data_IF_814929878346
#
_entry.id   IF_814929878346
#
_cell.length_a   1.000
_cell.length_b   1.000
_cell.length_c   1.000
_cell.angle_alpha   90.00
_cell.angle_beta   90.00
_cell.angle_gamma   90.00
#
_symmetry.space_group_name_H-M   'P 1'
#
loop_
_entity.id
_entity.type
_entity.pdbx_description
1 polymer ?
#
# COMPACT_ATOMS: atom_id res chain seq x y z
N UNK A 1 -26.22 22.19 -5.78
CA UNK A 1 -25.28 21.63 -6.42
C UNK A 1 -25.32 20.27 -6.74
N UNK A 2 -26.39 19.85 -7.70
CA UNK A 2 -26.57 19.20 -8.57
C UNK A 2 -26.31 18.89 -9.74
N UNK A 3 -26.49 20.35 -11.01
CA UNK A 3 -26.20 21.34 -11.89
C UNK A 3 -25.28 20.42 -12.16
N UNK A 4 -24.17 20.77 -11.99
CA UNK A 4 -22.87 20.92 -12.02
C UNK A 4 -22.27 19.20 -12.90
N UNK A 5 -22.90 18.37 -12.50
CA UNK A 5 -22.29 17.14 -12.77
C UNK A 5 -23.47 16.85 -14.43
N UNK A 6 -24.11 17.31 -14.37
CA UNK A 6 -24.78 17.05 -15.76
C UNK A 6 -24.47 17.56 -17.11
N UNK A 7 -23.75 18.31 -16.86
CA UNK A 7 -23.14 18.96 -17.88
C UNK A 7 -21.52 18.31 -18.12
N UNK A 8 -21.35 17.97 -17.14
CA UNK A 8 -19.79 17.25 -17.13
C UNK A 8 -20.20 15.92 -18.08
N UNK A 9 -21.07 15.35 -17.89
CA UNK A 9 -21.09 13.86 -18.38
C UNK A 9 -21.66 13.61 -20.15
N UNK A 10 -22.02 15.28 -20.27
CA UNK A 10 -22.16 15.28 -21.69
C UNK A 10 -21.35 15.48 -22.44
N UNK A 11 -20.44 16.78 -22.11
CA UNK A 11 -18.92 16.97 -22.75
C UNK A 11 -17.80 16.27 -22.52
N UNK A 12 -17.69 15.04 -21.44
CA UNK A 12 -17.16 13.33 -21.69
C UNK A 12 -18.00 12.55 -21.42
N UNK A 13 -18.29 11.76 -22.58
CA UNK A 13 -19.11 10.81 -22.99
C UNK A 13 -18.53 10.06 -21.99
N UNK A 14 -19.89 9.18 -21.73
CA UNK A 14 -20.50 8.49 -20.34
C UNK A 14 -19.09 6.91 -20.42
N UNK A 15 -18.31 7.07 -21.15
CA UNK A 15 -17.34 5.94 -21.30
C UNK A 15 -15.85 6.64 -20.02
N UNK A 16 -15.76 7.72 -20.35
CA UNK A 16 -14.85 8.48 -19.44
C UNK A 16 -14.78 8.58 -18.04
N UNK A 17 -16.46 9.06 -17.56
CA UNK A 17 -17.12 8.74 -16.00
C UNK A 17 -16.11 7.50 -15.79
N UNK A 18 -16.72 6.46 -16.61
CA UNK A 18 -16.03 4.62 -15.92
C UNK A 18 -15.20 4.46 -15.82
N UNK A 19 -14.16 5.01 -16.64
CA UNK A 19 -12.73 5.22 -16.65
C UNK A 19 -11.36 5.79 -15.74
N UNK A 20 -12.76 6.64 -15.03
CA UNK A 20 -12.03 7.49 -14.30
C UNK A 20 -12.55 7.36 -12.81
N UNK A 21 -13.61 6.48 -12.49
CA UNK A 21 -14.37 5.66 -11.03
C UNK A 21 -13.38 4.21 -11.37
N UNK A 22 -12.45 4.01 -12.34
CA UNK A 22 -12.00 2.33 -12.61
C UNK A 22 -10.89 2.93 -11.86
N UNK A 23 -10.13 4.28 -11.86
CA UNK A 23 -8.99 4.40 -11.60
C UNK A 23 -8.59 4.43 -10.40
N UNK A 24 -9.43 3.09 -9.24
CA UNK A 24 -8.28 2.41 -8.64
C UNK A 24 -8.20 1.13 -8.79
N UNK A 25 -7.75 0.27 -10.15
CA UNK A 25 -8.19 -0.88 -10.04
C UNK A 25 -7.20 -1.54 -8.95
N UNK A 26 -8.33 -2.13 -7.66
CA UNK A 26 -7.91 -2.62 -7.02
C UNK A 26 -7.87 -4.48 -7.59
N UNK A 27 -6.49 -4.28 -8.38
CA UNK A 27 -5.75 -5.16 -9.01
C UNK A 27 -5.33 -5.86 -7.50
N UNK A 28 -5.91 -7.13 -7.30
CA UNK A 28 -5.02 -8.22 -6.18
C UNK A 28 -3.54 -7.99 -6.90
N UNK A 29 -2.74 -7.80 -5.87
CA UNK A 29 -1.02 -7.53 -6.28
C UNK A 29 -0.73 -9.16 -6.73
N UNK A 30 -1.16 -10.02 -6.74
CA UNK A 30 -1.21 -11.49 -7.00
C UNK A 30 -1.32 -11.58 -8.33
N UNK A 31 -2.75 -10.92 -9.44
CA UNK A 31 -2.79 -10.96 -10.29
C UNK A 31 -2.19 -10.50 -11.39
N UNK A 32 -1.49 -8.88 -10.53
CA UNK A 32 -0.48 -8.10 -11.18
C UNK A 32 0.48 -8.50 -11.00
N UNK A 33 1.13 -9.22 -10.56
CA UNK A 33 2.46 -10.18 -9.92
C UNK A 33 2.21 -11.27 -11.64
N UNK A 34 1.35 -12.18 -11.37
CA UNK A 34 1.05 -12.73 -12.25
C UNK A 34 1.15 -12.76 -13.77
N UNK A 35 0.43 -11.74 -13.97
CA UNK A 35 0.21 -11.12 -15.17
C UNK A 35 1.44 -10.75 -15.64
N UNK A 36 2.31 -9.52 -14.97
CA UNK A 36 3.36 -8.43 -15.71
C UNK A 36 4.72 -9.53 -15.78
N UNK A 37 5.02 -11.00 -14.74
CA UNK A 37 5.72 -11.46 -14.30
C UNK A 37 6.58 -11.20 -13.08
N UNK A 38 6.28 -10.11 -12.22
CA UNK A 38 6.81 -9.13 -11.27
C UNK A 38 6.90 -10.19 -10.13
N UNK A 39 7.37 -10.17 -9.05
CA UNK A 39 7.94 -10.34 -7.50
C UNK A 39 6.18 -9.87 -6.53
N UNK A 40 5.45 -10.09 -6.50
CA UNK A 40 4.46 -9.33 -5.51
C UNK A 40 5.05 -8.59 -4.10
N UNK A 41 6.06 -9.00 -3.93
CA UNK A 41 6.82 -7.69 -2.84
C UNK A 41 7.27 -6.61 -3.64
N UNK A 42 7.53 -6.78 -4.99
CA UNK A 42 8.33 -5.50 -5.87
C UNK A 42 6.71 -5.27 -6.88
N UNK A 43 5.57 -5.50 -6.69
CA UNK A 43 4.26 -4.84 -7.50
C UNK A 43 4.36 -3.28 -6.03
N UNK A 44 4.18 -2.17 -7.07
CA UNK A 44 4.08 -0.37 -6.55
C UNK A 44 2.55 -0.59 -6.12
N UNK A 45 2.40 0.62 -5.61
CA UNK A 45 0.69 1.29 -5.24
C UNK A 45 -0.14 1.52 -6.73
N UNK A 46 0.81 1.64 -7.55
CA UNK A 46 0.09 1.89 -8.79
C UNK A 46 -0.41 0.22 -10.16
N UNK A 47 0.45 -0.51 -8.96
CA UNK A 47 0.69 -1.98 -9.86
C UNK A 47 1.78 -1.71 -10.97
N UNK A 48 2.87 -1.02 -11.04
CA UNK A 48 3.76 -0.96 -11.87
C UNK A 48 5.05 -2.00 -10.87
N UNK A 49 6.18 -2.10 -11.63
CA UNK A 49 7.14 -2.80 -10.93
C UNK A 49 7.86 -2.10 -9.88
N UNK A 50 7.84 -1.68 -8.66
CA UNK A 50 8.94 -0.76 -7.71
C UNK A 50 9.56 -1.95 -6.69
N UNK A 51 10.85 -1.19 -6.54
CA UNK A 51 12.13 -2.12 -5.65
C UNK A 51 11.39 -2.24 -4.15
N UNK A 52 10.76 -0.87 -3.86
CA UNK A 52 10.14 -0.95 -2.58
C UNK A 52 8.79 -0.84 -2.32
N UNK A 53 8.18 -2.03 -3.36
CA UNK A 53 6.88 -2.00 -3.57
C UNK A 53 5.78 -2.73 -1.89
N UNK A 54 6.55 -3.42 -1.61
CA UNK A 54 5.86 -4.08 -0.67
C UNK A 54 5.61 -3.12 0.52
N UNK A 55 7.17 -2.54 1.12
CA UNK A 55 7.25 -1.29 2.07
C UNK A 55 6.58 -0.15 1.72
N UNK A 56 6.53 -0.02 0.61
CA UNK A 56 5.15 1.28 0.32
C UNK A 56 4.23 0.68 0.71
N UNK A 57 3.35 -0.12 0.21
CA UNK A 57 2.31 -0.62 0.45
C UNK A 57 1.68 -0.96 2.10
N UNK A 58 3.16 -1.29 2.71
CA UNK A 58 2.93 -1.69 4.36
C UNK A 58 2.97 -0.11 5.02
N UNK A 59 3.68 1.04 4.39
CA UNK A 59 3.82 2.07 4.99
C UNK A 59 2.00 2.66 4.73
N UNK A 60 1.73 2.84 3.65
CA UNK A 60 -0.33 3.00 3.19
C UNK A 60 -0.70 1.97 4.19
N UNK A 61 -0.57 1.16 4.59
CA UNK A 61 -1.64 0.72 5.46
C UNK A 61 -1.69 0.86 6.44
N UNK A 62 -0.11 1.16 7.23
CA UNK A 62 -0.39 1.54 9.01
C UNK A 62 -1.19 2.93 8.62
N UNK A 63 -0.62 3.93 7.56
CA UNK A 63 -1.28 5.16 7.47
C UNK A 63 -2.68 5.09 7.64
N UNK A 64 -3.41 4.15 6.80
CA UNK A 64 -4.75 4.04 6.55
C UNK A 64 -5.12 3.72 8.11
N UNK A 65 -4.66 2.67 8.93
CA UNK A 65 -5.01 2.50 10.38
C UNK A 65 -4.43 3.47 11.33
N UNK A 66 -3.40 4.29 11.00
CA UNK A 66 -3.34 5.60 12.01
C UNK A 66 -2.48 4.73 13.26
N UNK A 67 -1.20 4.19 12.12
CA UNK A 67 -0.04 3.57 13.23
C UNK A 67 1.30 4.19 12.62
N UNK A 68 1.46 4.83 11.81
CA UNK A 68 2.49 5.41 11.60
C UNK A 68 2.80 7.03 11.85
N UNK A 69 1.92 7.75 12.30
CA UNK A 69 1.74 9.22 12.00
C UNK A 69 2.88 10.06 12.76
N UNK A 70 3.07 9.57 13.88
CA UNK A 70 4.19 10.60 15.57
C UNK A 70 4.32 9.28 15.91
N UNK A 71 5.06 7.86 15.96
CA UNK A 71 6.10 6.72 16.42
C UNK A 71 7.03 6.87 15.71
N UNK A 72 8.45 6.81 16.10
CA UNK A 72 9.19 6.72 15.24
C UNK A 72 10.02 5.08 14.79
N UNK A 73 9.13 4.45 13.96
CA UNK A 73 8.63 3.99 13.27
C UNK A 73 9.05 4.09 11.84
N UNK A 74 9.66 3.22 11.21
CA UNK A 74 10.14 3.42 9.92
C UNK A 74 9.87 1.97 9.23
N UNK A 75 9.54 1.86 7.98
CA UNK A 75 8.72 1.04 7.44
C UNK A 75 10.23 0.22 5.82
N UNK A 76 10.73 -0.70 6.21
CA UNK A 76 11.68 -1.16 4.99
C UNK A 76 11.26 -2.17 4.79
N UNK A 77 11.99 -3.31 3.50
CA UNK A 77 11.89 -4.82 3.18
C UNK A 77 13.27 -5.30 2.82
N UNK A 78 12.68 -6.41 2.84
CA UNK A 78 14.35 -7.28 1.78
C UNK A 78 13.13 -8.50 1.64
N UNK A 79 13.17 -8.35 0.23
CA UNK A 79 12.53 -9.37 -0.62
C UNK A 79 10.80 -9.38 -0.11
N UNK A 80 10.18 -10.25 0.16
CA UNK A 80 8.97 -10.45 1.20
C UNK A 80 9.14 -10.38 2.49
N UNK A 81 10.31 -9.84 3.30
CA UNK A 81 10.00 -9.78 4.64
C UNK A 81 10.13 -7.96 5.09
N UNK A 82 8.85 -8.22 5.76
CA UNK A 82 8.84 -6.47 6.25
C UNK A 82 9.99 -6.55 7.52
N UNK A 83 10.86 -5.05 7.68
CA UNK A 83 11.37 -4.48 8.19
C UNK A 83 11.28 -3.18 8.85
N UNK A 84 10.56 -3.56 10.25
CA UNK A 84 10.14 -2.16 11.13
C UNK A 84 11.27 -2.02 11.84
N UNK A 85 12.10 -1.05 11.70
CA UNK A 85 12.88 -0.43 12.18
C UNK A 85 12.19 0.68 13.83
N UNK A 86 12.62 0.75 14.92
CA UNK A 86 12.08 1.52 15.62
C UNK A 86 12.57 2.19 16.84
N UNK A 87 12.31 3.07 17.05
CA UNK A 87 12.58 3.50 18.59
C UNK A 87 11.72 3.06 19.85
N UNK A 88 12.01 3.19 20.98
CA UNK A 88 11.26 2.85 22.11
C UNK A 88 10.07 3.04 22.64
N UNK A 89 10.09 4.40 21.31
CA UNK A 89 8.37 5.32 21.62
C UNK A 89 7.53 4.44 20.97
N UNK A 90 8.13 3.38 20.29
CA UNK A 90 7.13 3.35 18.99
C UNK A 90 6.79 1.27 19.47
N UNK A 91 7.25 0.91 20.38
CA UNK A 91 7.48 -0.91 20.82
C UNK A 91 6.02 -0.84 21.29
N UNK A 92 5.37 -0.08 21.70
CA UNK A 92 3.41 -0.77 21.82
C UNK A 92 2.81 -0.72 20.66
N UNK A 93 3.67 -0.39 19.22
CA UNK A 93 2.46 0.09 18.29
C UNK A 93 3.16 -1.38 17.35
N UNK A 94 4.49 -2.01 17.86
CA UNK A 94 5.10 -2.60 16.91
C UNK A 94 4.07 -4.45 16.35
N UNK A 95 2.76 -4.78 17.43
CA UNK A 95 2.58 -5.73 17.74
C UNK A 95 1.28 -5.76 16.56
N UNK A 96 0.77 -4.54 16.73
CA UNK A 96 -0.15 -3.48 15.70
C UNK A 96 -0.09 -3.34 14.59
N UNK A 97 1.59 -3.27 14.15
CA UNK A 97 2.29 -2.95 12.69
C UNK A 97 2.49 -4.48 12.11
N UNK A 98 3.20 -5.40 12.92
CA UNK A 98 3.31 -6.58 12.82
C UNK A 98 1.95 -7.34 11.91
N UNK A 99 0.53 -6.82 12.56
CA UNK A 99 -0.68 -7.86 12.39
C UNK A 99 -0.77 -6.97 10.88
N UNK A 100 -1.03 -5.83 10.58
CA UNK A 100 -0.84 -5.10 9.58
C UNK A 100 -0.16 -5.45 8.38
N UNK A 101 1.14 -5.37 8.67
CA UNK A 101 2.00 -5.59 7.12
C UNK A 101 1.43 -7.32 7.12
N UNK A 102 1.28 -8.29 7.86
CA UNK A 102 1.01 -9.09 7.12
C UNK A 102 -0.51 -9.91 6.49
N UNK A 103 -1.37 -8.66 6.38
CA UNK A 103 -2.41 -8.59 5.70
C UNK A 103 -1.79 -8.04 4.42
N UNK A 104 -0.88 -7.16 4.18
CA UNK A 104 -0.38 -6.45 2.56
C UNK A 104 0.32 -8.33 1.49
N UNK A 105 -0.58 -7.89 0.49
CA UNK A 105 -0.49 -8.99 -0.62
C UNK A 105 1.16 -9.01 -0.57
N UNK A 106 1.73 -10.15 -0.88
CA UNK A 106 3.33 -9.72 -1.05
C UNK A 106 4.35 -10.05 0.34
N UNK A 107 3.68 -9.40 1.20
CA UNK A 107 4.72 -10.38 2.90
C UNK A 107 4.42 -11.70 3.40
N UNK A 108 5.79 -12.34 3.11
CA UNK A 108 6.05 -13.41 3.81
C UNK A 108 6.54 -13.58 5.26
N UNK A 109 7.25 -12.59 5.72
CA UNK A 109 7.13 -12.53 7.15
C UNK A 109 7.69 -10.78 7.51
N UNK A 110 7.57 -10.79 8.71
CA UNK A 110 7.92 -9.47 9.25
C UNK A 110 9.24 -9.38 10.59
N UNK A 111 10.33 -8.67 10.38
CA UNK A 111 11.38 -8.24 11.34
C UNK A 111 11.35 -6.91 12.10
N UNK A 112 11.29 -7.16 13.38
CA UNK A 112 11.69 -5.76 14.24
C UNK A 112 13.17 -5.41 14.67
N UNK A 113 13.68 -4.48 14.30
CA UNK A 113 14.80 -3.80 14.86
C UNK A 113 14.47 -2.52 15.40
N UNK A 114 15.57 -2.29 16.68
CA UNK A 114 15.47 -1.19 17.44
C UNK A 114 16.44 0.09 16.85
N UNK A 115 16.21 1.02 16.67
CA UNK A 115 16.74 2.40 16.31
C UNK A 115 18.10 2.34 17.23
N UNK A 116 18.74 1.65 17.44
CA UNK A 116 20.13 1.40 18.32
C UNK A 116 21.49 2.08 17.57
#
# INVERSE_FOLDING_TARGET
>A
MELALWILGKLFGKKEEEKAAKAIPNTSVKATAAKNSIDPAKVGLDGSFDESGLAKRVAKALDDANVSDNVGLWVAQSGNTVVFKYNPDAEPMLEKAKQIAMTVEGAGSVRTEPNS
#
